data_IF_759169805929
#
_entry.id   IF_759169805929
#
_cell.length_a   1.000
_cell.length_b   1.000
_cell.length_c   1.000
_cell.angle_alpha   90.00
_cell.angle_beta   90.00
_cell.angle_gamma   90.00
#
_symmetry.space_group_name_H-M   'P 1'
#
loop_
_entity.id
_entity.type
_entity.pdbx_description
1 polymer ?
#
# COMPACT_ATOMS: atom_id res chain seq x y z
N UNK A 1 -2.00 6.26 -16.20
CA UNK A 1 -2.88 5.61 -16.69
C UNK A 1 -1.72 4.55 -17.01
N UNK A 2 -0.72 4.95 -17.82
CA UNK A 2 0.17 3.83 -18.40
C UNK A 2 1.34 3.01 -17.22
N UNK A 3 1.88 4.36 -16.82
CA UNK A 3 2.89 3.87 -15.84
C UNK A 3 2.25 2.72 -14.68
N UNK A 4 1.22 3.28 -13.86
CA UNK A 4 0.87 2.09 -12.59
C UNK A 4 -0.14 1.22 -13.63
N UNK A 5 0.18 0.83 -14.61
CA UNK A 5 -0.32 -0.46 -15.41
C UNK A 5 0.95 -1.74 -15.61
N UNK A 6 2.43 -0.57 -15.63
CA UNK A 6 3.21 -1.18 -15.78
C UNK A 6 3.85 -2.03 -14.94
N UNK A 7 3.67 -1.64 -13.74
CA UNK A 7 4.12 -3.06 -12.89
C UNK A 7 3.63 -4.12 -12.52
N UNK A 8 3.63 -5.03 -11.32
CA UNK A 8 3.05 -6.57 -10.96
C UNK A 8 1.50 -5.68 -10.68
N UNK A 9 0.74 -6.29 -11.65
CA UNK A 9 -0.73 -6.00 -11.37
C UNK A 9 -1.24 -6.91 -10.34
N UNK A 10 -2.46 -6.43 -9.25
CA UNK A 10 -2.61 -7.04 -8.29
C UNK A 10 -4.04 -6.83 -7.78
N UNK A 11 -4.78 -7.22 -7.20
CA UNK A 11 -5.96 -7.23 -6.61
C UNK A 11 -5.99 -5.67 -5.59
N UNK A 12 -6.78 -4.33 -5.86
CA UNK A 12 -6.40 -3.83 -5.05
C UNK A 12 -7.99 -3.27 -4.50
N UNK A 13 -7.84 -3.07 -3.04
CA UNK A 13 -9.13 -2.38 -2.13
C UNK A 13 -9.31 -1.35 -2.93
N UNK A 14 -8.50 0.00 -3.35
CA UNK A 14 -9.27 1.34 -3.77
C UNK A 14 -9.94 2.06 -2.84
N UNK A 15 -10.27 1.22 -1.86
CA UNK A 15 -10.93 2.24 -0.40
C UNK A 15 -10.34 1.77 0.60
N UNK A 16 -9.06 1.57 0.58
CA UNK A 16 -8.24 1.53 1.94
C UNK A 16 -8.29 2.35 2.99
N UNK A 17 -8.90 2.44 4.06
CA UNK A 17 -9.27 3.77 4.71
C UNK A 17 -8.96 2.47 5.95
N UNK A 18 -8.57 3.48 7.34
CA UNK A 18 -8.17 3.56 8.65
C UNK A 18 -9.98 2.60 9.44
N UNK A 19 -10.71 3.39 8.41
CA UNK A 19 -12.45 3.18 8.89
C UNK A 19 -12.95 1.67 8.52
N UNK A 20 -12.24 1.14 7.14
CA UNK A 20 -12.41 -0.36 6.36
C UNK A 20 -11.33 -0.91 7.20
N UNK A 21 -10.70 -0.83 7.97
CA UNK A 21 -9.54 -2.00 8.83
C UNK A 21 -10.05 -2.46 10.16
N UNK A 22 -10.49 -3.72 10.12
CA UNK A 22 -10.72 -3.88 11.63
C UNK A 22 -9.92 -5.04 12.02
N UNK A 23 -9.46 -5.30 13.58
CA UNK A 23 -8.85 -6.45 14.33
C UNK A 23 -9.89 -7.74 14.26
N UNK A 24 -9.06 -8.64 13.53
CA UNK A 24 -9.97 -9.93 13.22
C UNK A 24 -9.65 -10.58 14.48
N UNK A 25 -10.44 -11.51 15.07
CA UNK A 25 -10.02 -12.83 15.99
C UNK A 25 -8.95 -13.34 15.53
N UNK A 26 -8.56 -14.88 16.13
CA UNK A 26 -7.33 -15.76 15.86
C UNK A 26 -7.26 -16.27 14.71
N UNK A 27 -8.77 -16.55 13.99
CA UNK A 27 -8.91 -16.78 13.01
C UNK A 27 -8.80 -15.94 11.59
N UNK A 28 -8.44 -15.18 11.71
CA UNK A 28 -8.04 -13.92 10.57
C UNK A 28 -6.21 -14.15 10.22
N UNK A 29 -6.09 -14.23 8.68
CA UNK A 29 -4.78 -14.62 8.25
C UNK A 29 -4.29 -13.14 8.99
N UNK A 30 -2.72 -12.80 9.43
CA UNK A 30 -2.24 -11.52 10.14
C UNK A 30 -3.05 -10.69 10.80
N UNK A 31 -4.15 -11.14 11.60
CA UNK A 31 -5.17 -10.36 12.54
C UNK A 31 -5.71 -8.79 12.13
N UNK A 32 -5.67 -8.82 10.36
CA UNK A 32 -6.08 -7.63 10.16
C UNK A 32 -7.54 -7.98 9.33
N UNK A 33 -8.65 -7.56 9.19
CA UNK A 33 -9.89 -7.49 8.40
C UNK A 33 -10.33 -6.57 7.24
N UNK A 34 -9.80 -6.27 6.30
CA UNK A 34 -10.39 -5.37 4.89
C UNK A 34 -11.60 -5.56 4.69
N UNK A 35 -12.94 -4.77 5.25
CA UNK A 35 -14.16 -4.38 4.83
C UNK A 35 -14.23 -3.32 3.60
N UNK A 36 -15.69 -3.68 2.93
CA UNK A 36 -16.03 -2.64 1.89
C UNK A 36 -15.25 -2.81 0.68
N UNK A 37 -15.62 -3.83 -0.02
CA UNK A 37 -14.26 -3.93 -1.40
C UNK A 37 -15.46 -3.88 -2.52
N UNK A 38 -16.77 -2.82 -2.48
CA UNK A 38 -17.29 -2.11 -3.26
C UNK A 38 -16.42 -1.40 -4.67
N UNK A 39 -14.89 -0.84 -4.50
CA UNK A 39 -14.46 -0.37 -4.99
C UNK A 39 -13.20 -1.14 -6.43
N UNK A 40 -13.28 -2.91 -5.44
CA UNK A 40 -12.27 -3.93 -6.17
C UNK A 40 -11.59 -3.68 -7.63
N UNK A 41 -10.12 -3.23 -7.83
CA UNK A 41 -9.90 -3.50 -8.98
C UNK A 41 -8.62 -3.91 -9.25
N UNK A 42 -7.86 -3.64 -10.13
CA UNK A 42 -6.63 -3.90 -10.87
C UNK A 42 -5.30 -3.08 -10.74
N UNK A 43 -4.24 -2.81 -10.25
CA UNK A 43 -3.39 -2.28 -10.25
C UNK A 43 -1.97 -3.01 -9.57
N UNK A 44 -1.36 -1.83 -9.55
CA UNK A 44 -0.08 -1.59 -8.73
C UNK A 44 -0.49 -1.60 -7.07
N UNK A 45 0.18 -2.88 -6.43
CA UNK A 45 -0.18 -2.59 -5.15
C UNK A 45 0.29 -1.76 -4.40
N UNK A 46 1.08 -1.12 -4.66
CA UNK A 46 1.30 0.32 -3.84
C UNK A 46 0.72 1.45 -3.71
N UNK A 47 -0.81 1.27 -4.57
CA UNK A 47 -1.45 2.59 -4.92
C UNK A 47 -2.72 2.32 -3.43
N UNK A 48 -2.42 1.43 -3.10
CA UNK A 48 -3.60 0.68 -1.63
C UNK A 48 -2.87 1.22 -0.85
N UNK A 49 -1.29 1.14 -0.46
CA UNK A 49 -0.46 2.05 0.13
C UNK A 49 -0.44 3.39 0.50
N UNK A 50 -0.48 3.71 -0.75
CA UNK A 50 -0.68 4.97 -0.98
C UNK A 50 -1.79 6.15 -0.66
N UNK A 51 -2.92 5.14 -0.64
CA UNK A 51 -4.07 5.76 -0.47
C UNK A 51 -4.64 5.79 1.16
N UNK A 52 -4.04 4.81 1.60
CA UNK A 52 -4.12 4.32 2.98
C UNK A 52 -3.43 5.12 3.27
N UNK A 53 -1.80 5.66 3.00
CA UNK A 53 -1.16 6.79 3.87
C UNK A 53 -2.08 7.74 3.67
N UNK A 54 -2.04 8.37 2.41
CA UNK A 54 -2.74 9.74 2.27
C UNK A 54 -4.26 10.03 2.76
N UNK A 55 -4.83 9.20 2.91
CA UNK A 55 -6.11 9.34 3.26
C UNK A 55 -6.48 8.93 5.03
N UNK A 56 -5.53 8.45 5.77
CA UNK A 56 -5.59 8.00 7.27
C UNK A 56 -4.69 8.07 8.37
N UNK A 57 -3.22 8.76 7.64
CA UNK A 57 -1.94 9.28 8.43
C UNK A 57 -1.94 10.69 8.27
N UNK A 58 -3.16 11.11 8.98
CA UNK A 58 -3.29 12.85 9.33
C UNK A 58 -2.40 13.04 11.06
N UNK A 59 -1.67 13.05 10.63
CA UNK A 59 -0.86 13.24 12.49
C UNK A 59 -0.43 14.92 11.87
N UNK A 60 -1.22 15.76 12.71
CA UNK A 60 -0.84 16.85 13.17
C UNK A 60 1.20 17.34 13.46
N UNK A 61 1.77 17.71 13.00
CA UNK A 61 3.22 18.60 13.34
C UNK A 61 4.29 17.31 13.00
N UNK A 62 3.80 16.62 11.97
CA UNK A 62 4.91 15.15 11.43
C UNK A 62 5.61 16.45 10.10
N UNK A 63 7.00 16.58 10.97
CA UNK A 63 7.72 17.12 9.71
C UNK A 63 8.29 16.58 8.47
N UNK A 64 8.76 15.73 8.30
CA UNK A 64 9.21 14.40 7.92
C UNK A 64 8.32 13.62 7.27
N UNK A 65 7.72 14.30 6.26
CA UNK A 65 7.28 12.83 5.39
C UNK A 65 7.91 11.64 4.91
N UNK A 66 8.71 12.13 4.09
CA UNK A 66 9.07 11.72 3.15
C UNK A 66 9.92 10.34 4.32
N UNK A 67 10.85 10.89 5.36
CA UNK A 67 11.55 9.46 5.90
C UNK A 67 10.09 8.63 6.74
N UNK A 68 9.09 9.09 6.81
CA UNK A 68 7.43 8.09 7.61
C UNK A 68 7.16 7.30 6.66
N UNK A 69 7.27 7.98 5.19
CA UNK A 69 6.86 7.21 3.80
C UNK A 69 7.91 6.16 3.46
N UNK A 70 8.91 6.85 3.08
CA UNK A 70 10.17 5.63 2.89
C UNK A 70 10.03 4.61 3.86
N UNK A 71 10.00 4.81 5.43
CA UNK A 71 9.64 3.72 6.49
C UNK A 71 8.61 2.54 6.10
N UNK A 72 7.47 3.51 5.83
CA UNK A 72 6.03 2.64 5.40
C UNK A 72 6.70 1.95 4.48
N UNK A 73 6.79 2.18 2.49
CA UNK A 73 7.57 1.27 1.98
C UNK A 73 8.51 0.26 2.01
N UNK A 74 8.96 0.60 2.93
CA UNK A 74 10.43 -0.60 3.11
C UNK A 74 9.72 -1.00 4.19
N UNK A 75 8.69 -1.22 5.25
CA UNK A 75 8.26 -2.51 5.64
C UNK A 75 7.19 -3.30 4.68
N UNK A 76 6.31 -2.47 4.42
CA UNK A 76 6.14 -3.40 3.07
C UNK A 76 6.17 -4.17 1.90
N UNK A 77 7.61 -3.37 1.55
CA UNK A 77 8.28 -4.27 0.59
C UNK A 77 8.81 -5.40 1.34
N UNK A 78 9.64 -5.09 2.32
CA UNK A 78 9.94 -6.31 3.20
C UNK A 78 8.97 -7.36 3.53
N UNK A 79 8.09 -7.22 3.64
CA UNK A 79 7.16 -8.53 3.91
C UNK A 79 6.55 -9.16 2.21
N UNK A 80 6.74 -8.90 1.62
CA UNK A 80 6.24 -8.80 -0.11
C UNK A 80 7.56 -9.83 -0.31
N UNK A 81 9.24 -9.47 0.15
CA UNK A 81 10.08 -10.73 -0.30
C UNK A 81 9.92 -11.50 0.75
N UNK A 82 9.57 -11.13 2.35
CA UNK A 82 9.24 -12.08 3.24
C UNK A 82 8.33 -13.53 2.65
N UNK A 83 7.08 -13.20 2.07
CA UNK A 83 6.24 -13.84 1.20
C UNK A 83 6.52 -14.62 0.58
N UNK A 84 7.52 -14.00 -0.01
CA UNK A 84 8.51 -14.99 -1.13
C UNK A 84 8.53 -14.43 -2.65
N UNK A 85 8.34 -12.84 -2.76
CA UNK A 85 8.43 -12.29 -3.85
C UNK A 85 9.66 -12.10 -3.93
N UNK A 86 9.95 -12.03 -5.10
CA UNK A 86 11.90 -12.26 -5.66
C UNK A 86 12.09 -10.75 -5.79
N UNK A 87 13.16 -10.35 -4.90
CA UNK A 87 13.78 -8.75 -4.58
C UNK A 87 14.27 -8.24 -5.81
N UNK A 88 14.72 -9.34 -6.40
CA UNK A 88 15.46 -8.89 -7.91
C UNK A 88 14.46 -7.96 -9.42
N UNK A 89 13.48 -9.09 -8.95
CA UNK A 89 12.34 -8.52 -9.84
C UNK A 89 11.46 -7.33 -9.88
N UNK A 90 11.39 -7.29 -8.04
CA UNK A 90 10.69 -6.14 -7.49
C UNK A 90 11.38 -5.70 -6.52
N UNK A 91 12.67 -4.55 -7.03
CA UNK A 91 13.65 -4.33 -5.85
C UNK A 91 13.04 -2.78 -5.58
N UNK A 92 13.25 -2.45 -4.27
CA UNK A 92 12.76 -1.46 -3.56
C UNK A 92 12.13 -0.38 -3.85
N UNK A 93 13.67 0.22 -5.12
CA UNK A 93 13.51 1.65 -5.79
C UNK A 93 11.90 1.29 -6.40
N UNK A 94 11.23 -0.25 -6.85
CA UNK A 94 10.33 0.04 -7.55
C UNK A 94 9.49 0.10 -7.13
N UNK A 95 9.15 -0.16 -5.69
CA UNK A 95 8.24 -0.20 -4.51
C UNK A 95 8.12 0.97 -3.82
N UNK A 96 9.29 1.98 -4.25
CA UNK A 96 9.04 3.03 -3.66
C UNK A 96 8.35 4.00 -4.65
N UNK A 97 9.11 3.77 -5.78
CA UNK A 97 8.36 4.65 -7.32
C UNK A 97 6.74 4.53 -7.21
N UNK A 98 6.17 3.05 -7.39
CA UNK A 98 5.28 2.82 -7.44
C UNK A 98 3.94 3.59 -6.41
N UNK A 99 4.56 3.33 -5.19
CA UNK A 99 4.24 3.96 -3.96
C UNK A 99 3.75 5.46 -4.27
N UNK A 100 4.91 6.19 -4.77
CA UNK A 100 4.62 7.64 -5.27
C UNK A 100 3.98 8.03 -6.76
N UNK A 101 4.01 7.03 -7.41
CA UNK A 101 2.66 7.21 -8.41
C UNK A 101 1.49 7.00 -8.01
N UNK A 102 1.64 6.16 -6.69
CA UNK A 102 0.26 5.80 -5.82
C UNK A 102 -0.56 7.22 -5.34
N UNK A 103 0.63 8.20 -4.22
CA UNK A 103 0.77 9.30 -4.35
C UNK A 103 0.10 10.60 -5.41
N UNK A 104 0.45 10.45 -6.23
CA UNK A 104 0.25 11.57 -7.18
C UNK A 104 -0.87 11.03 -8.00
N UNK A 105 -1.58 10.11 -7.92
CA UNK A 105 -2.84 9.48 -8.37
C UNK A 105 -4.46 9.49 -7.35
N UNK A 106 -3.76 9.92 -6.09
CA UNK A 106 -4.94 10.17 -4.70
C UNK A 106 -4.89 11.43 -4.63
N UNK A 107 -5.94 11.79 -4.78
CA UNK A 107 -6.54 13.13 -4.45
C UNK A 107 -6.65 13.68 -3.25
#
# INVERSE_FOLDING_TARGET
AEAVAAGPQTLLHLDVRADNLFWGDEQAVGGVVLLDWQMVGQGVGALDLAWFAASSFLEPGETDRVARDQRLVEVYWQSLVEAGVDADRYPFEAAWRDYLLGIAWTW
#
